data_IF_381561782874
#
_entry.id   IF_381561782874
#
_cell.length_a   1.000
_cell.length_b   1.000
_cell.length_c   1.000
_cell.angle_alpha   90.00
_cell.angle_beta   90.00
_cell.angle_gamma   90.00
#
_symmetry.space_group_name_H-M   'P 1'
#
loop_
_entity.id
_entity.type
_entity.pdbx_description
1 polymer ?
#
# COMPACT_ATOMS: atom_id res chain seq x y z
N UNK A 1 1.13 -7.75 -3.31
CA UNK A 1 -0.27 -7.44 -3.92
C UNK A 1 -1.10 -6.60 -3.01
N UNK A 2 -2.27 -5.95 -3.42
CA UNK A 2 -2.99 -5.11 -2.68
C UNK A 2 -4.36 -5.61 -2.25
N UNK A 3 -4.24 -5.50 -0.74
CA UNK A 3 -5.33 -5.50 0.47
C UNK A 3 -6.17 -4.55 0.30
N UNK A 4 -7.39 -4.40 0.28
CA UNK A 4 -8.57 -3.43 1.33
C UNK A 4 -9.26 -4.21 1.95
N UNK A 5 -9.26 -3.32 2.99
CA UNK A 5 -9.59 -4.05 4.20
C UNK A 5 -11.03 -2.71 4.71
N UNK A 6 -11.37 -3.22 5.19
CA UNK A 6 -13.16 -1.93 5.38
C UNK A 6 -13.38 -2.51 6.76
N UNK A 7 -13.14 -2.00 8.00
CA UNK A 7 -13.53 -1.85 9.27
C UNK A 7 -13.64 -0.55 9.70
N UNK A 8 -14.41 -0.21 10.54
CA UNK A 8 -14.64 0.61 11.70
C UNK A 8 -12.97 1.70 12.82
N UNK A 9 -12.19 -0.14 12.54
CA UNK A 9 -11.13 0.20 13.77
C UNK A 9 -10.29 0.83 12.20
N UNK A 10 -9.97 1.37 11.51
CA UNK A 10 -8.74 1.93 10.74
C UNK A 10 -7.78 2.21 11.17
N UNK A 11 -7.30 2.69 12.15
CA UNK A 11 -6.08 3.37 12.89
C UNK A 11 -5.30 2.28 13.70
N UNK A 12 -6.55 1.13 14.15
CA UNK A 12 -5.64 -0.25 14.77
C UNK A 12 -5.18 -0.88 13.45
N UNK A 13 -5.66 -0.81 12.35
CA UNK A 13 -5.80 -2.08 11.57
C UNK A 13 -4.47 -1.27 10.41
N UNK A 14 -4.38 0.35 10.54
CA UNK A 14 -3.12 0.68 10.27
C UNK A 14 -1.80 0.86 11.15
N UNK A 15 -1.80 0.57 12.26
CA UNK A 15 -0.96 0.51 13.13
C UNK A 15 -0.89 -1.04 13.27
N UNK A 16 -1.19 -2.26 13.11
CA UNK A 16 -1.79 -3.39 12.59
C UNK A 16 -0.33 -3.63 11.43
N UNK A 17 -0.62 -3.13 10.16
CA UNK A 17 -0.03 -3.42 8.87
C UNK A 17 1.29 -2.82 9.43
N UNK A 18 1.69 -1.51 10.01
CA UNK A 18 2.96 -1.20 9.73
C UNK A 18 3.68 -1.89 10.91
N UNK A 19 3.26 -3.09 12.14
CA UNK A 19 3.76 -3.94 12.24
C UNK A 19 4.55 -4.98 11.69
N UNK A 20 3.32 -5.59 10.52
CA UNK A 20 3.53 -6.62 9.30
C UNK A 20 4.81 -5.39 8.21
N UNK A 21 5.24 -4.13 8.46
CA UNK A 21 5.66 -3.75 7.02
C UNK A 21 5.20 -3.68 5.64
N UNK A 22 3.82 -3.49 6.20
CA UNK A 22 2.63 -3.41 4.98
C UNK A 22 2.43 -2.24 5.03
N UNK A 23 3.06 -1.28 3.86
CA UNK A 23 2.81 0.21 3.55
C UNK A 23 1.26 0.45 3.17
N UNK A 24 0.37 1.29 4.08
CA UNK A 24 -0.75 1.95 3.71
C UNK A 24 -1.36 2.47 2.89
N UNK A 25 -2.19 2.59 2.12
CA UNK A 25 -2.42 3.58 1.15
C UNK A 25 -3.79 3.89 0.91
N UNK A 26 -4.44 4.96 0.81
CA UNK A 26 -5.61 5.83 0.76
C UNK A 26 -5.96 5.38 -0.72
N UNK A 27 -7.29 4.36 -1.78
CA UNK A 27 -7.96 4.68 -2.83
C UNK A 27 -9.22 5.28 -2.46
N UNK A 28 -9.73 6.56 -2.91
CA UNK A 28 -10.30 7.08 -2.06
C UNK A 28 -10.67 7.22 -0.73
N UNK A 29 -12.17 6.44 -0.51
CA UNK A 29 -12.24 5.92 0.75
C UNK A 29 -12.01 4.89 1.37
N UNK A 30 -11.12 4.30 0.61
CA UNK A 30 -10.51 2.57 0.92
C UNK A 30 -9.42 2.31 1.83
N UNK A 31 -9.49 1.60 2.59
CA UNK A 31 -7.89 1.30 3.35
C UNK A 31 -7.51 0.30 2.88
N UNK A 32 -6.06 0.73 2.10
CA UNK A 32 -5.45 -0.38 1.28
C UNK A 32 -4.12 -0.43 1.54
N UNK A 33 -3.25 -2.26 1.63
CA UNK A 33 -2.46 -2.55 2.34
C UNK A 33 -1.88 -2.62 0.90
N UNK A 34 -0.28 -2.85 0.75
CA UNK A 34 0.36 -3.10 -0.06
C UNK A 34 1.64 -4.20 1.11
N UNK A 35 1.02 -5.64 0.39
CA UNK A 35 1.70 -6.53 0.73
C UNK A 35 2.69 -7.02 -0.03
N UNK A 36 3.98 -7.06 0.45
CA UNK A 36 5.47 -7.46 -0.18
C UNK A 36 5.44 -9.15 -0.97
N UNK A 37 4.76 -10.18 -0.12
CA UNK A 37 4.44 -11.51 -0.82
C UNK A 37 2.98 -11.70 -0.83
N UNK A 38 2.55 -12.44 -2.08
CA UNK A 38 1.43 -13.30 -2.37
C UNK A 38 1.21 -14.05 -0.83
N UNK A 39 -0.29 -13.60 0.01
CA UNK A 39 -0.33 -14.27 1.12
C UNK A 39 -1.69 -14.81 1.09
N UNK A 40 -2.42 -16.02 1.78
CA UNK A 40 -3.65 -16.29 1.65
C UNK A 40 -4.43 -15.52 2.19
N UNK A 41 -5.77 -15.87 1.60
CA UNK A 41 -6.39 -14.55 2.30
C UNK A 41 -6.86 -14.75 3.90
N UNK A 42 -6.98 -16.29 4.55
CA UNK A 42 -6.78 -16.68 5.90
C UNK A 42 -5.47 -16.28 6.90
N UNK A 43 -4.22 -16.22 5.71
CA UNK A 43 -3.16 -15.40 6.57
C UNK A 43 -3.13 -13.85 6.74
N UNK A 44 -4.15 -13.60 5.74
CA UNK A 44 -4.12 -12.27 5.89
C UNK A 44 -5.33 -11.71 7.50
N UNK A 45 -6.11 -12.24 7.07
CA UNK A 45 -7.11 -12.52 8.14
C UNK A 45 -6.52 -12.54 9.35
N UNK A 46 -5.88 -13.20 9.75
CA UNK A 46 -4.82 -14.23 10.97
C UNK A 46 -4.14 -12.42 11.29
N UNK A 47 -3.47 -11.73 10.28
CA UNK A 47 -2.62 -10.72 11.09
C UNK A 47 -3.01 -9.84 11.24
N UNK A 48 -4.41 -9.37 10.95
CA UNK A 48 -5.54 -8.78 11.67
C UNK A 48 -6.52 -9.16 12.67
N UNK A 49 -6.08 -10.22 13.35
CA UNK A 49 -6.63 -10.95 14.16
C UNK A 49 -7.11 -9.65 15.32
N UNK A 50 -8.52 -9.69 15.66
CA UNK A 50 -8.86 -8.69 17.02
C UNK A 50 -9.26 -7.52 16.81
N UNK A 51 -9.38 -6.95 14.66
CA UNK A 51 -9.55 -6.05 14.52
C UNK A 51 -11.10 -6.41 13.99
N UNK A 52 -11.90 -5.89 14.11
CA UNK A 52 -13.29 -6.49 13.10
C UNK A 52 -13.39 -5.74 11.71
N UNK A 53 -13.14 -6.55 10.73
CA UNK A 53 -13.68 -6.40 9.16
C UNK A 53 -14.76 -6.92 9.05
N UNK A 54 -15.39 -5.92 8.17
CA UNK A 54 -16.64 -5.59 7.21
C UNK A 54 -16.15 -6.33 6.14
N UNK A 55 -15.41 -6.17 5.45
CA UNK A 55 -15.26 -6.80 4.26
C UNK A 55 -13.35 -6.48 3.79
N UNK A 56 -13.24 -7.53 2.87
CA UNK A 56 -11.65 -7.70 2.42
C UNK A 56 -11.55 -8.18 1.34
N UNK A 57 -11.37 -7.63 0.24
CA UNK A 57 -10.90 -7.32 -1.13
C UNK A 57 -8.87 -7.89 -1.27
N UNK A 58 -8.74 -8.79 -2.48
CA UNK A 58 -7.79 -8.95 -2.90
C UNK A 58 -7.29 -8.56 -3.89
N UNK A 59 -6.39 -7.94 -5.17
CA UNK A 59 -6.04 -7.68 -6.02
C UNK A 59 -4.95 -7.80 -6.41
N UNK A 60 -4.16 -8.05 -7.99
CA UNK A 60 -2.90 -8.11 -7.98
C UNK A 60 -2.56 -6.19 -8.38
N UNK A 61 -1.48 -6.34 -8.34
CA UNK A 61 -0.10 -5.27 -8.46
C UNK A 61 -0.41 -4.99 -10.06
N UNK A 62 -1.71 -3.91 -10.31
CA UNK A 62 -1.88 -2.86 -11.72
C UNK A 62 -0.58 -1.67 -11.33
N UNK A 63 -0.62 -1.31 -12.90
CA UNK A 63 0.39 0.40 -13.15
C UNK A 63 -0.79 1.30 -12.52
N UNK A 64 -1.31 1.34 -12.14
CA UNK A 64 -2.26 2.15 -11.59
C UNK A 64 -1.54 2.13 -9.91
N UNK A 65 -1.24 0.99 -8.90
CA UNK A 65 -1.09 1.26 -7.94
C UNK A 65 0.60 1.56 -7.77
N UNK A 66 1.31 1.55 -9.28
CA UNK A 66 2.54 1.73 -9.26
C UNK A 66 2.64 3.20 -9.57
N UNK A 67 2.18 3.78 -10.24
CA UNK A 67 2.22 5.25 -10.84
C UNK A 67 3.07 6.76 -9.68
N UNK A 68 2.18 6.18 -8.65
CA UNK A 68 2.77 7.27 -7.18
C UNK A 68 4.14 7.47 -7.02
N UNK A 69 5.32 6.45 -7.18
CA UNK A 69 6.69 6.14 -6.91
C UNK A 69 7.46 7.29 -7.95
N UNK A 70 6.92 6.92 -9.21
CA UNK A 70 7.73 7.45 -10.73
C UNK A 70 7.83 9.18 -10.72
N UNK A 71 7.07 9.64 -10.11
CA UNK A 71 6.31 10.91 -9.93
C UNK A 71 6.54 11.45 -9.22
N UNK A 72 6.72 10.84 -7.71
CA UNK A 72 7.38 11.59 -6.40
C UNK A 72 8.79 11.43 -6.01
N UNK A 73 9.61 11.31 -7.04
CA UNK A 73 11.00 11.44 -7.21
C UNK A 73 11.42 12.68 -6.33
N UNK A 74 12.31 12.11 -5.58
CA UNK A 74 13.44 12.81 -5.52
C UNK A 74 14.00 13.19 -6.20
N UNK A 75 13.85 14.17 -7.34
CA UNK A 75 14.48 14.05 -8.70
C UNK A 75 15.74 14.75 -7.95
N UNK A 76 16.56 14.51 -7.78
CA UNK A 76 17.84 15.23 -7.68
C UNK A 76 17.97 15.83 -9.26
N UNK A 77 18.21 16.74 -9.73
CA UNK A 77 17.98 17.48 -10.71
C UNK A 77 19.51 17.13 -11.87
N UNK A 78 19.22 16.59 -12.68
CA UNK A 78 20.39 15.95 -13.37
C UNK A 78 20.95 17.53 -14.30
N UNK A 79 21.96 17.56 -13.67
CA UNK A 79 22.88 18.60 -14.23
C UNK A 79 23.19 18.33 -15.55
N UNK A 80 22.14 18.69 -16.33
CA UNK A 80 21.99 19.26 -17.88
C UNK A 80 23.97 20.36 -18.33
N UNK A 81 24.24 18.78 -18.75
CA UNK A 81 26.10 19.27 -19.05
C UNK A 81 24.94 20.35 -20.72
N UNK A 82 25.41 21.67 -20.15
CA UNK A 82 25.86 22.58 -21.27
C UNK A 82 26.61 22.63 -22.11
N UNK A 83 26.03 22.78 -23.52
CA UNK A 83 26.99 22.45 -24.77
C UNK A 83 27.94 23.72 -24.70
N UNK A 84 29.16 23.09 -24.75
CA UNK A 84 30.11 23.97 -24.73
C UNK A 84 30.24 24.44 -26.57
N UNK A 85 29.93 26.02 -26.48
CA UNK A 85 30.04 26.64 -27.54
C UNK A 85 31.82 26.91 -27.07
#
# INVERSE_FOLDING_TARGET
EIVVIQTSQEEEAIARGRKYNFPHRRYGNDLAFWLPEVLDIKEIIDRFTGIPIDGISCHPVSLEHIYLEVTQGKCSTPKYLSPKK
#
